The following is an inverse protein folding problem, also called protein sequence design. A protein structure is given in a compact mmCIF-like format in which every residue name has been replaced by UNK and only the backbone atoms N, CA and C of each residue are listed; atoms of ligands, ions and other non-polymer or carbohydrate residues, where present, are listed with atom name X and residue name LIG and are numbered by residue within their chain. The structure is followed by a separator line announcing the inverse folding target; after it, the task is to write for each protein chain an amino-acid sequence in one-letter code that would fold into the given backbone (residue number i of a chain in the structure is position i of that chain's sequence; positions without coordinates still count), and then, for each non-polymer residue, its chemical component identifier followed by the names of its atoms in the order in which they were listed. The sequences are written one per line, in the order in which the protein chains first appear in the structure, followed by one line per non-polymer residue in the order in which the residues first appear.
data_IF_508958809626
#
_entry.id   IF_508958809626
#
_cell.length_a   1.000
_cell.length_b   1.000
_cell.length_c   1.000
_cell.angle_alpha   90.00
_cell.angle_beta   90.00
_cell.angle_gamma   90.00
#
_symmetry.space_group_name_H-M   'P 1'
#
loop_
_entity.id
_entity.type
_entity.pdbx_description
1 polymer ?
#
# COMPACT_ATOMS: atom_id res chain seq x y z
N UNK A 1 -2.96 -6.30 6.04
CA UNK A 1 -1.50 -6.27 6.25
C UNK A 1 -1.43 -8.19 6.30
N UNK A 2 -1.54 -8.77 7.30
CA UNK A 2 -1.48 -10.33 7.99
C UNK A 2 -1.35 -10.95 6.27
N UNK A 3 -1.88 -10.61 5.40
CA UNK A 3 -1.85 -12.10 4.07
C UNK A 3 -0.60 -11.80 3.52
N UNK A 4 -0.41 -9.83 3.18
CA UNK A 4 0.20 -9.54 1.97
C UNK A 4 2.10 -9.88 3.26
N UNK A 5 2.08 -10.20 4.44
CA UNK A 5 3.23 -10.36 5.26
C UNK A 5 3.37 -12.31 5.16
N UNK A 6 2.08 -12.94 4.67
CA UNK A 6 2.29 -14.55 4.78
C UNK A 6 3.07 -14.69 3.58
N UNK A 7 2.55 -13.98 2.01
CA UNK A 7 2.61 -13.97 1.12
C UNK A 7 4.28 -13.39 0.11
N UNK A 8 4.67 -12.37 1.15
CA UNK A 8 5.82 -11.72 0.18
C UNK A 8 7.01 -12.44 0.21
N UNK A 9 7.00 -13.29 0.90
CA UNK A 9 8.57 -14.47 0.72
C UNK A 9 8.69 -15.31 -0.59
N UNK A 10 7.27 -15.30 -1.06
CA UNK A 10 7.33 -15.94 -2.38
C UNK A 10 6.94 -15.24 -3.39
N UNK A 11 7.20 -13.46 -3.49
CA UNK A 11 7.51 -12.88 -4.83
C UNK A 11 8.59 -12.11 -4.51
N UNK A 12 9.87 -12.95 -5.17
CA UNK A 12 11.02 -12.06 -5.56
C UNK A 12 11.43 -10.54 -5.79
N UNK A 13 10.00 -10.11 -6.92
CA UNK A 13 9.74 -9.30 -7.58
C UNK A 13 9.66 -8.01 -6.18
N UNK A 14 8.67 -8.09 -5.28
CA UNK A 14 8.44 -7.57 -4.37
C UNK A 14 9.77 -7.00 -3.33
N UNK A 15 9.72 -5.30 -3.37
CA UNK A 15 10.98 -5.18 -2.66
C UNK A 15 10.79 -4.06 -1.52
N UNK A 16 9.44 -3.91 -1.34
CA UNK A 16 9.28 -2.94 -0.36
C UNK A 16 7.46 -2.92 0.13
N UNK A 17 7.41 -3.13 1.45
CA UNK A 17 5.80 -3.67 2.12
C UNK A 17 5.50 -2.74 2.86
N UNK A 18 4.56 -2.12 2.78
CA UNK A 18 3.56 -1.51 3.93
C UNK A 18 2.31 -2.35 4.63
N UNK A 19 2.52 -2.03 5.76
CA UNK A 19 0.89 -2.34 6.30
C UNK A 19 0.90 -1.36 7.00
N UNK A 20 -0.55 -1.16 7.17
CA UNK A 20 -1.71 -0.20 8.07
C UNK A 20 -2.37 -1.25 8.81
N UNK A 21 -2.09 -1.11 11.05
CA UNK A 21 -3.16 -1.69 10.99
C UNK A 21 -2.98 -3.49 10.89
N UNK A 22 -2.07 -3.91 10.94
CA UNK A 22 -2.18 -5.12 10.67
C UNK A 22 -1.96 -6.21 11.90
N UNK A 23 -2.55 -7.32 11.80
CA UNK A 23 -2.67 -8.35 13.07
C UNK A 23 -1.11 -8.82 12.92
N UNK A 24 -0.57 -9.14 14.06
CA UNK A 24 0.30 -10.10 13.35
C UNK A 24 0.76 -11.23 13.81
N UNK A 25 -0.99 -11.91 14.35
CA UNK A 25 -1.31 -13.17 13.41
C UNK A 25 -2.79 -13.57 12.76
N UNK A 26 -2.75 -14.42 12.05
CA UNK A 26 -4.20 -14.63 11.52
C UNK A 26 -5.20 -15.31 12.06
N UNK A 27 -4.25 -15.85 13.16
CA UNK A 27 -5.50 -16.02 14.08
C UNK A 27 -6.03 -15.48 14.89
N UNK A 28 -6.21 -13.91 14.83
CA UNK A 28 -6.77 -12.93 15.28
C UNK A 28 -8.06 -12.65 14.48
N UNK A 29 -7.79 -12.91 13.12
CA UNK A 29 -9.71 -12.87 12.80
C UNK A 29 -11.11 -13.89 13.00
N UNK A 30 -9.81 -15.33 13.68
CA UNK A 30 -10.70 -16.16 14.23
C UNK A 30 -11.91 -15.97 15.19
N UNK A 31 -11.34 -14.59 15.72
CA UNK A 31 -12.17 -14.13 16.71
C UNK A 31 -13.52 -13.37 16.21
N UNK A 32 -13.44 -13.29 15.07
CA UNK A 32 -14.79 -12.27 14.65
C UNK A 32 -15.74 -13.31 14.08
N UNK A 33 -15.54 -14.16 14.51
CA UNK A 33 -16.35 -15.89 14.08
C UNK A 33 -15.94 -16.73 15.03
N UNK A 34 -15.65 -16.88 16.36
CA UNK A 34 -15.17 -17.53 17.14
C UNK A 34 -16.64 -18.89 17.63
N UNK A 35 -17.55 -18.51 17.77
CA UNK A 35 -19.04 -19.25 18.29
C UNK A 35 -18.66 -20.37 16.94
N UNK A 36 -18.94 -19.86 15.92
CA UNK A 36 -19.08 -20.74 14.57
C UNK A 36 -17.95 -21.46 14.12
N UNK A 37 -16.86 -21.41 14.63
CA UNK A 37 -15.67 -22.39 15.12
C UNK A 37 -16.53 -23.78 14.73
N UNK A 38 -16.89 -24.35 15.79
CA UNK A 38 -17.36 -26.16 16.05
C UNK A 38 -18.16 -26.51 14.94
N UNK A 39 -19.04 -25.56 14.37
CA UNK A 39 -19.91 -25.78 13.45
C UNK A 39 -19.16 -26.04 12.19
N UNK A 40 -18.43 -24.96 11.57
CA UNK A 40 -17.32 -24.77 10.67
C UNK A 40 -16.63 -26.39 10.40
N UNK A 41 -16.04 -26.61 11.48
CA UNK A 41 -15.26 -27.75 12.26
C UNK A 41 -16.28 -29.26 11.71
N UNK A 42 -16.93 -29.29 11.84
CA UNK A 42 -18.27 -30.19 12.12
C UNK A 42 -18.88 -30.51 10.42
N UNK A 43 -18.80 -29.11 9.93
CA UNK A 43 -19.55 -29.42 8.84
C UNK A 43 -18.68 -29.03 7.18
N UNK A 44 -18.05 -28.64 7.50
CA UNK A 44 -16.63 -28.12 6.66
C UNK A 44 -16.83 -26.88 6.48
N UNK A 45 -18.27 -26.18 6.52
CA UNK A 45 -18.40 -24.87 6.69
C UNK A 45 -19.62 -24.35 7.22
N UNK A 46 -19.53 -22.71 7.41
CA UNK A 46 -20.66 -22.58 7.92
C UNK A 46 -20.80 -20.85 7.43
N UNK A 47 -21.83 -20.17 7.46
CA UNK A 47 -22.19 -18.84 7.25
C UNK A 47 -21.91 -17.59 8.87
N UNK A 48 -21.43 -16.94 8.39
CA UNK A 48 -20.77 -16.27 9.99
C UNK A 48 -21.14 -14.12 9.29
N UNK A 49 -21.60 -13.62 10.31
CA UNK A 49 -22.02 -12.17 10.51
C UNK A 49 -20.26 -11.82 10.90
N UNK A 50 -19.85 -11.12 9.54
CA UNK A 50 -18.99 -9.70 9.59
C UNK A 50 -19.26 -8.38 9.81
N UNK A 51 -19.85 -7.85 10.74
CA UNK A 51 -20.31 -6.65 11.13
C UNK A 51 -21.67 -7.31 10.29
N UNK A 52 -22.15 -6.49 8.91
CA UNK A 52 -23.64 -6.31 8.71
C UNK A 52 -23.45 -7.62 7.62
N UNK A 53 -22.63 -8.21 7.35
CA UNK A 53 -22.36 -9.22 5.79
C UNK A 53 -22.39 -10.45 6.41
N UNK A 54 -23.09 -11.29 5.75
CA UNK A 54 -23.30 -12.28 5.84
C UNK A 54 -21.76 -13.00 4.86
N UNK A 55 -20.80 -13.58 5.42
CA UNK A 55 -19.73 -14.65 4.82
C UNK A 55 -19.72 -15.98 4.95
N UNK A 56 -19.72 -16.69 4.54
CA UNK A 56 -19.51 -18.13 4.30
C UNK A 56 -18.04 -18.45 4.67
N UNK A 57 -17.34 -19.39 5.80
CA UNK A 57 -16.39 -19.94 5.92
C UNK A 57 -16.31 -20.91 5.54
N UNK A 58 -15.36 -21.62 5.28
CA UNK A 58 -14.92 -22.67 5.13
C UNK A 58 -13.87 -23.15 5.98
N UNK A 59 -13.34 -25.12 6.64
CA UNK A 59 -12.89 -25.05 7.39
C UNK A 59 -11.45 -25.09 6.73
N UNK A 60 -11.28 -25.39 6.17
CA UNK A 60 -9.47 -24.91 4.80
C UNK A 60 -9.47 -23.59 5.18
N UNK A 61 -9.98 -22.65 5.47
CA UNK A 61 -9.22 -21.15 5.92
C UNK A 61 -9.23 -21.09 7.36
N UNK A 62 -10.07 -21.77 7.99
CA UNK A 62 -9.22 -22.27 9.36
C UNK A 62 -8.43 -22.96 9.64
N UNK A 63 -8.11 -23.76 8.89
CA UNK A 63 -6.71 -25.13 8.64
C UNK A 63 -5.24 -23.64 8.71
N UNK A 64 -5.92 -23.27 7.44
CA UNK A 64 -4.43 -22.45 6.62
C UNK A 64 -4.27 -21.38 7.83
N UNK A 65 -5.35 -20.61 8.63
CA UNK A 65 -5.24 -19.45 9.57
C UNK A 65 -4.41 -20.04 10.84
N UNK A 66 -4.63 -21.52 11.13
CA UNK A 66 -4.41 -21.98 12.03
C UNK A 66 -2.98 -22.52 12.33
N UNK A 67 -2.72 -22.75 11.21
CA UNK A 67 -1.11 -23.59 10.63
C UNK A 67 -0.19 -22.37 10.60
N UNK A 68 -0.38 -21.27 10.22
CA UNK A 68 0.51 -20.01 9.36
C UNK A 68 0.65 -19.22 10.96
N UNK A 69 2.33 -19.26 10.49
CA UNK A 69 2.86 -18.76 11.90
C UNK A 69 3.89 -17.61 10.74
N UNK A 70 3.05 -16.42 11.24
CA UNK A 70 3.83 -15.42 10.35
C UNK A 70 5.30 -14.85 10.89
N UNK A 71 5.17 -15.13 12.63
CA UNK A 71 6.56 -14.96 12.90
C UNK A 71 7.97 -15.13 12.07
N UNK A 72 8.05 -16.36 12.04
CA UNK A 72 9.22 -16.98 10.83
C UNK A 72 9.10 -16.38 9.61
N UNK A 73 8.01 -15.77 9.05
CA UNK A 73 7.90 -15.00 7.32
C UNK A 73 8.46 -14.00 8.03
N UNK A 74 8.24 -13.12 8.90
CA UNK A 74 8.22 -11.70 9.08
C UNK A 74 10.05 -12.24 9.23
N UNK A 75 10.59 -12.65 10.06
CA UNK A 75 11.30 -12.66 10.11
C UNK A 75 12.60 -12.91 9.05
N UNK A 76 12.07 -13.81 8.39
CA UNK A 76 13.09 -14.05 6.94
C UNK A 76 12.28 -13.43 5.66
N UNK A 77 11.57 -12.24 5.87
CA UNK A 77 11.09 -11.59 4.71
C UNK A 77 12.25 -11.05 3.34
N UNK A 78 13.55 -10.43 4.18
CA UNK A 78 14.30 -10.07 3.38
C UNK A 78 13.68 -8.75 2.70
N UNK A 79 13.01 -8.32 2.56
CA UNK A 79 12.47 -6.75 2.07
C UNK A 79 12.52 -5.89 3.29
N UNK A 80 12.01 -4.69 2.75
CA UNK A 80 12.26 -3.20 3.30
C UNK A 80 10.27 -3.68 3.68
N UNK A 81 10.22 -3.23 5.35
CA UNK A 81 9.09 -3.16 5.87
C UNK A 81 8.65 -1.76 6.55
N UNK A 82 7.78 -1.28 6.30
CA UNK A 82 7.15 -0.10 7.17
C UNK A 82 5.95 -0.49 7.86
N UNK A 83 5.85 -0.19 8.96
CA UNK A 83 4.56 -0.83 9.73
C UNK A 83 4.14 0.45 9.97
N UNK A 84 2.77 0.84 9.68
CA UNK A 84 2.10 1.70 10.46
C UNK A 84 1.03 1.67 11.41
N UNK A 85 0.92 2.44 12.07
CA UNK A 85 -0.07 1.77 13.24
C UNK A 85 -1.18 2.66 14.07
N UNK A 86 -2.52 2.77 14.64
CA UNK A 86 -3.05 4.22 15.48
C UNK A 86 -2.92 3.40 16.67
N UNK A 87 -1.70 4.21 17.62
CA UNK A 87 -2.13 3.47 18.88
C UNK A 87 -2.96 3.63 19.91
N UNK A 88 -4.84 3.96 19.25
CA UNK A 88 -6.08 3.78 19.51
C UNK A 88 -6.41 2.94 18.79
N UNK A 89 -6.14 2.29 17.93
CA UNK A 89 -6.90 0.99 17.21
C UNK A 89 -7.52 0.07 18.08
N UNK A 90 -8.92 0.02 18.14
CA UNK A 90 -9.96 -0.53 18.55
C UNK A 90 -9.90 -2.15 18.07
N UNK A 91 -9.23 -2.17 16.72
CA UNK A 91 -10.08 -3.48 16.22
C UNK A 91 -8.83 -4.39 15.96
N UNK A 92 -7.40 -3.58 15.57
CA UNK A 92 -6.04 -4.54 16.28
C UNK A 92 -5.29 -3.57 17.27
N UNK A 93 -4.80 -4.07 18.39
CA UNK A 93 -3.99 -3.47 19.11
C UNK A 93 -3.26 -3.34 19.03
N UNK A 94 -2.23 -2.16 19.19
CA UNK A 94 -0.99 -1.89 19.04
C UNK A 94 0.20 -2.41 19.13
N UNK A 95 -0.42 -3.62 20.15
CA UNK A 95 0.89 -4.49 20.43
C UNK A 95 0.91 -5.45 18.83
N UNK A 96 0.17 -5.62 18.53
CA UNK A 96 0.06 -6.48 16.81
C UNK A 96 1.37 -5.43 16.17
N UNK A 97 1.65 -4.28 16.12
CA UNK A 97 2.36 -3.37 15.39
C UNK A 97 3.99 -3.65 16.16
N UNK A 98 3.85 -3.36 17.03
CA UNK A 98 5.52 -3.75 18.29
C UNK A 98 5.58 -5.07 17.91
N UNK A 99 4.90 -6.69 17.96
CA UNK A 99 5.45 -7.75 17.28
C UNK A 99 6.03 -7.98 15.74
N UNK A 100 5.42 -7.56 14.91
CA UNK A 100 5.18 -7.53 13.84
C UNK A 100 7.07 -6.22 13.94
N UNK A 101 7.39 -5.58 14.34
CA UNK A 101 8.06 -4.64 14.32
C UNK A 101 9.49 -4.89 14.85
N UNK A 102 9.33 -6.05 15.85
CA UNK A 102 9.99 -6.76 16.55
C UNK A 102 10.48 -7.95 16.19
N UNK A 103 10.27 -8.86 15.49
CA UNK A 103 10.60 -10.30 14.22
C UNK A 103 10.96 -9.70 13.07
N UNK A 104 10.15 -8.31 12.40
CA UNK A 104 11.41 -8.06 11.38
C UNK A 104 12.53 -7.66 11.74
N UNK A 105 13.63 -7.90 10.19
CA UNK A 105 14.88 -7.48 10.31
C UNK A 105 14.75 -5.97 9.29
N UNK A 106 16.09 -5.21 9.70
CA UNK A 106 16.21 -4.23 8.94
C UNK A 106 16.24 -4.77 7.21
N UNK A 107 15.82 -3.77 6.75
CA UNK A 107 15.50 -2.36 6.39
C UNK A 107 14.13 -2.56 7.09
N UNK A 108 13.63 -1.78 8.49
CA UNK A 108 12.40 -1.50 9.15
C UNK A 108 12.40 -0.36 9.50
N UNK A 109 10.93 0.32 9.37
CA UNK A 109 10.46 1.75 9.33
C UNK A 109 9.27 1.44 10.53
N UNK A 110 8.76 2.23 11.46
CA UNK A 110 7.77 2.44 12.32
C UNK A 110 7.19 3.54 11.91
N UNK A 111 5.59 4.07 11.61
CA UNK A 111 4.95 5.23 11.90
C UNK A 111 3.71 4.95 12.73
N UNK A 112 3.73 6.07 13.83
CA UNK A 112 2.27 6.25 14.67
C UNK A 112 1.50 6.85 14.03
N UNK A 113 0.28 6.50 14.01
CA UNK A 113 -1.26 7.40 13.53
C UNK A 113 -1.69 7.67 14.72
N UNK A 114 -1.46 8.88 15.03
CA UNK A 114 -1.33 9.16 16.70
C UNK A 114 -2.90 9.40 16.82
N UNK A 115 -3.75 10.09 15.83
CA UNK A 115 -5.67 10.14 16.12
C UNK A 115 -6.42 9.53 15.05
N UNK A 116 -5.58 8.65 14.39
CA UNK A 116 -6.15 7.80 13.55
C UNK A 116 -7.11 6.64 14.11
N UNK A 117 -8.81 6.24 13.49
CA UNK A 117 -9.04 5.13 13.47
C UNK A 117 -8.89 3.85 12.66
N UNK A 118 -9.12 2.65 13.24
CA UNK A 118 -8.52 1.31 12.40
C UNK A 118 -8.69 1.43 10.87
N UNK A 119 -9.75 2.20 10.34
CA UNK A 119 -10.04 2.79 9.22
C UNK A 119 -9.55 3.88 8.50
N UNK A 120 -8.64 4.43 8.79
CA UNK A 120 -8.28 5.98 8.50
C UNK A 120 -9.56 6.96 8.19
N UNK A 121 -10.54 7.19 9.08
CA UNK A 121 -11.73 7.42 8.57
C UNK A 121 -11.42 8.81 8.11
N UNK A 122 -10.89 9.68 9.23
CA UNK A 122 -10.57 10.70 8.73
C UNK A 122 -9.65 11.02 7.41
N UNK A 123 -9.80 11.84 6.46
CA UNK A 123 -9.18 12.11 5.04
C UNK A 123 -7.49 12.54 5.25
N UNK A 124 -7.17 13.09 6.48
CA UNK A 124 -6.47 13.97 6.96
C UNK A 124 -5.31 12.91 7.61
N UNK A 125 -5.76 11.81 7.97
CA UNK A 125 -5.36 10.43 8.22
C UNK A 125 -4.42 9.74 7.16
N UNK A 126 -5.62 9.64 6.75
CA UNK A 126 -5.53 8.58 5.14
C UNK A 126 -4.25 9.26 4.09
N UNK A 127 -4.47 10.60 3.87
CA UNK A 127 -3.08 11.34 3.51
C UNK A 127 -2.05 11.72 4.20
N UNK A 128 -1.75 11.35 5.09
CA UNK A 128 -1.14 11.15 5.38
C UNK A 128 -0.09 10.14 5.73
N UNK A 129 -0.89 9.21 5.92
CA UNK A 129 -0.56 7.63 6.05
C UNK A 129 -0.12 7.54 4.56
N UNK A 130 -0.80 7.97 3.28
CA UNK A 130 -0.20 7.91 2.00
C UNK A 130 0.51 8.19 1.41
N UNK A 131 1.18 9.83 2.10
CA UNK A 131 2.63 10.95 2.12
C UNK A 131 3.54 10.19 2.51
N UNK A 132 3.77 9.57 3.38
CA UNK A 132 4.39 8.69 4.84
C UNK A 132 4.98 7.07 3.31
N UNK A 133 3.97 6.63 3.40
CA UNK A 133 4.22 5.40 2.05
C UNK A 133 5.26 5.50 0.91
N UNK A 134 4.33 6.90 0.53
CA UNK A 134 5.32 7.44 -0.86
C UNK A 134 6.73 7.78 -0.37
N UNK A 135 6.75 8.33 0.18
CA UNK A 135 8.46 9.23 0.42
C UNK A 135 9.34 7.99 1.62
N UNK A 136 8.80 7.17 2.08
CA UNK A 136 9.09 5.88 2.43
C UNK A 136 9.55 4.60 1.29
N UNK A 137 8.81 4.46 0.81
CA UNK A 137 8.92 4.00 -0.91
C UNK A 137 10.00 4.00 -1.78
N UNK A 138 10.08 5.44 -1.70
CA UNK A 138 11.22 6.21 -2.82
C UNK A 138 12.46 5.78 -3.01
N UNK A 139 12.86 5.61 -1.39
CA UNK A 139 14.28 5.05 -0.76
C UNK A 139 14.50 3.72 -1.50
N UNK A 140 13.40 2.23 -1.64
CA UNK A 140 13.72 1.26 -1.72
C UNK A 140 12.86 0.81 -3.18
N UNK A 141 11.94 1.52 -3.81
CA UNK A 141 12.06 1.95 -5.14
C UNK A 141 12.42 2.91 -5.88
N UNK A 142 12.72 2.05 -7.40
CA UNK A 142 13.68 3.39 -8.23
C UNK A 142 12.09 4.07 -8.77
N UNK A 143 11.66 5.04 -8.10
CA UNK A 143 10.76 5.59 -8.89
C UNK A 143 11.22 6.94 -9.17
N UNK A 144 11.78 7.57 -9.59
CA UNK A 144 12.56 8.30 -10.06
C UNK A 144 12.29 8.74 -11.50
N UNK A 145 11.11 9.47 -11.81
CA UNK A 145 11.28 10.14 -13.25
C UNK A 145 12.78 9.99 -13.93
N UNK A 146 12.94 9.56 -15.17
CA UNK A 146 13.81 9.20 -15.66
C UNK A 146 14.19 11.35 -15.94
N UNK A 147 15.50 11.12 -15.62
CA UNK A 147 16.11 12.85 -15.24
C UNK A 147 15.82 13.22 -16.53
N UNK A 148 14.95 14.55 -16.29
CA UNK A 148 14.25 15.53 -17.38
C UNK A 148 15.32 15.44 -18.50
N UNK A 149 15.18 15.41 -19.64
CA UNK A 149 15.77 15.39 -20.83
C UNK A 149 16.94 16.68 -20.78
N UNK A 150 18.23 16.77 -21.19
CA UNK A 150 18.87 18.05 -21.01
C UNK A 150 17.81 19.05 -21.50
N UNK A 151 17.85 20.22 -20.53
CA UNK A 151 17.43 21.14 -21.07
C UNK A 151 16.99 21.33 -22.41
N UNK A 152 16.00 22.51 -22.85
CA UNK A 152 16.27 23.26 -24.30
C UNK A 152 17.11 24.18 -24.69
N UNK A 153 17.80 24.75 -24.86
CA UNK A 153 18.53 25.57 -25.61
C UNK A 153 17.90 27.32 -25.09
N UNK A 154 18.69 27.58 -24.48
CA UNK A 154 17.74 29.60 -24.14
C UNK A 154 17.27 29.86 -25.67
N UNK A 155 16.16 30.77 -25.08
CA UNK A 155 15.06 30.85 -26.24
C UNK A 155 14.17 29.87 -27.09
N UNK A 156 14.63 28.76 -26.88
CA UNK A 156 13.85 27.36 -27.53
C UNK A 156 12.82 26.36 -26.86
N UNK A 157 11.96 26.31 -27.65
CA UNK A 157 10.53 25.47 -26.29
C UNK A 157 11.17 24.17 -27.51
N UNK A 158 11.07 22.93 -26.13
CA UNK A 158 11.33 21.68 -27.33
C UNK A 158 9.99 20.67 -26.32
N UNK A 159 9.21 20.08 -26.97
CA UNK A 159 8.06 19.39 -26.74
C UNK A 159 8.62 18.15 -27.45
N UNK A 160 8.68 16.91 -26.34
CA UNK A 160 9.13 15.60 -26.88
C UNK A 160 7.84 14.82 -26.07
N UNK A 161 7.56 13.84 -27.08
CA UNK A 161 6.34 12.67 -26.23
C UNK A 161 6.93 12.01 -24.73
N UNK A 162 6.57 11.93 -23.83
CA UNK A 162 6.88 11.29 -22.77
C UNK A 162 5.66 10.12 -22.24
N UNK A 163 5.02 10.03 -22.80
CA UNK A 163 4.67 8.28 -23.51
C UNK A 163 4.18 8.06 -25.00
N UNK A 164 4.62 7.58 -25.31
CA UNK A 164 4.10 6.79 -26.60
C UNK A 164 2.75 6.72 -26.93
N UNK A 165 2.06 6.32 -26.15
CA UNK A 165 0.78 5.42 -26.02
C UNK A 165 -0.59 6.59 -25.87
N UNK A 166 -0.16 7.99 -25.45
CA UNK A 166 -1.07 9.15 -25.29
C UNK A 166 -0.51 10.11 -25.78
N UNK A 167 -1.39 11.39 -24.84
CA UNK A 167 -1.04 12.81 -25.62
C UNK A 167 0.04 13.42 -24.28
N UNK A 168 0.46 12.18 -23.54
CA UNK A 168 1.18 13.32 -22.49
C UNK A 168 2.93 13.80 -22.91
N UNK A 169 3.05 14.82 -23.16
CA UNK A 169 4.22 15.58 -23.50
C UNK A 169 5.01 16.36 -22.34
N UNK A 170 6.29 16.01 -22.82
CA UNK A 170 7.59 17.09 -22.07
C UNK A 170 7.31 18.48 -22.48
N UNK A 171 6.89 19.41 -22.52
CA UNK A 171 7.49 20.82 -22.83
C UNK A 171 8.58 21.35 -21.71
N UNK A 172 9.70 21.52 -22.56
CA UNK A 172 10.40 22.74 -21.83
C UNK A 172 10.73 23.77 -22.41
N UNK A 173 11.11 24.59 -21.75
CA UNK A 173 11.24 25.97 -22.28
C UNK A 173 12.41 26.63 -21.71
N UNK A 174 13.86 26.89 -22.71
CA UNK A 174 15.22 27.25 -22.12
C UNK A 174 15.35 25.94 -21.16
N UNK A 175 16.78 26.32 -20.53
CA UNK A 175 17.08 25.49 -19.49
C UNK A 175 16.80 24.72 -18.58
N UNK A 176 15.55 26.01 -18.06
CA UNK A 176 15.27 25.59 -16.44
C UNK A 176 13.88 25.55 -16.11
N UNK A 177 12.95 25.58 -17.11
CA UNK A 177 11.40 25.15 -16.97
C UNK A 177 11.10 23.98 -17.74
N UNK A 178 10.71 23.51 -17.03
CA UNK A 178 9.65 22.20 -17.78
C UNK A 178 8.47 21.86 -17.19
N UNK A 179 7.65 21.51 -17.59
CA UNK A 179 6.61 21.41 -17.59
C UNK A 179 5.78 20.82 -18.29
N UNK A 180 4.70 19.41 -17.75
CA UNK A 180 3.93 18.23 -18.77
C UNK A 180 3.16 18.92 -19.12
N UNK A 181 2.72 18.33 -20.52
CA UNK A 181 1.32 18.50 -20.81
C UNK A 181 0.37 17.56 -21.21
N UNK A 182 -0.74 17.77 -21.05
CA UNK A 182 -1.44 16.40 -21.13
C UNK A 182 -3.16 16.76 -21.84
N UNK A 183 -3.83 15.76 -21.77
CA UNK A 183 -5.02 15.79 -22.18
C UNK A 183 -6.23 15.01 -21.00
N UNK A 184 -7.13 15.88 -20.62
CA UNK A 184 -8.25 14.91 -19.77
C UNK A 184 -8.55 13.80 -19.86
N UNK A 185 -8.93 13.38 -18.94
CA UNK A 185 -8.83 11.48 -19.21
C UNK A 185 -10.19 11.55 -20.09
N UNK A 186 -10.86 12.60 -19.81
CA UNK A 186 -12.03 12.38 -20.86
C UNK A 186 -12.15 12.38 -22.28
N UNK A 187 -10.59 13.07 -22.62
CA UNK A 187 -10.23 13.54 -24.25
C UNK A 187 -9.26 12.66 -24.49
N UNK A 188 -8.96 11.15 -23.54
CA UNK A 188 -8.11 9.89 -24.09
C UNK A 188 -6.68 10.55 -23.37
N UNK A 189 -6.28 11.42 -22.41
CA UNK A 189 -5.14 11.64 -21.68
C UNK A 189 -5.13 11.01 -19.96
N UNK A 190 -4.26 11.32 -19.33
CA UNK A 190 -3.74 10.59 -18.46
C UNK A 190 -4.31 12.05 -17.39
N UNK A 191 -4.37 13.41 -17.99
CA UNK A 191 -4.52 14.21 -16.77
C UNK A 191 -3.35 14.53 -15.97
N UNK A 192 -2.43 14.16 -15.85
CA UNK A 192 -0.87 14.12 -15.38
C UNK A 192 -0.17 15.75 -16.40
N UNK A 193 -0.68 16.13 -16.90
CA UNK A 193 -0.07 17.73 -17.11
C UNK A 193 -1.26 18.95 -17.48
N UNK A 194 -0.89 20.23 -17.74
CA UNK A 194 -1.98 20.66 -18.33
C UNK A 194 -2.33 20.96 -19.27
N UNK A 195 -3.46 20.64 -19.94
CA UNK A 195 -4.15 20.75 -21.22
C UNK A 195 -3.29 21.69 -21.71
N UNK A 196 -3.57 21.65 -23.20
CA UNK A 196 -3.44 22.82 -24.31
C UNK A 196 -3.94 23.66 -23.93
N UNK A 197 -5.09 24.64 -23.43
CA UNK A 197 -6.34 25.70 -23.37
C UNK A 197 -5.54 25.69 -21.54
N UNK A 198 -5.10 25.22 -21.19
CA UNK A 198 -4.36 25.25 -19.88
C UNK A 198 -2.83 26.76 -19.96
N UNK A 199 -2.25 26.53 -20.68
CA UNK A 199 -1.42 26.84 -20.90
C UNK A 199 -1.52 28.68 -21.67
N UNK A 200 -3.05 28.62 -22.33
CA UNK A 200 -3.63 30.08 -22.58
C UNK A 200 -3.85 30.93 -21.61
#
# INVERSE_FOLDING_TARGET
GTAVLAAAHRLPHIRAIATIGAPASPLSVTRQFEDALPEIRENGEAEVLIGDHAIRIGADFVRDVESTTLKDKISDLDKALLVLHAPLDEVVPLSNATEIFKYARHPKSYVTLDTADHLLTDPRDAEYAAGMITAWAERYLDLRPPAPPIGAPEGIIRVSEADPSGFLNDVQAGPRHHVLADEPEAYGGTDQGMSPYGFL
#
